data_IF_599141991076
#
_entry.id   IF_599141991076
#
_cell.length_a   1.000
_cell.length_b   1.000
_cell.length_c   1.000
_cell.angle_alpha   90.00
_cell.angle_beta   90.00
_cell.angle_gamma   90.00
#
_symmetry.space_group_name_H-M   'P 1'
#
loop_
_entity.id
_entity.type
_entity.pdbx_description
1 polymer ?
#
# COMPACT_ATOMS: atom_id res chain seq x y z
N UNK A 1 24.72 -13.99 -1.25
CA UNK A 1 25.44 -12.65 -1.57
C UNK A 1 24.84 -11.92 -1.60
N UNK A 2 24.87 -10.54 -0.50
CA UNK A 2 23.92 -9.44 -0.04
C UNK A 2 24.17 -7.95 -0.83
N UNK A 3 23.31 -8.20 -2.05
CA UNK A 3 22.58 -7.54 -3.13
C UNK A 3 22.62 -5.60 -3.04
N UNK A 4 22.69 -5.75 -1.88
CA UNK A 4 22.30 -4.05 -1.45
C UNK A 4 22.60 -3.88 0.28
N UNK A 5 23.63 -2.93 0.39
CA UNK A 5 23.76 -2.43 1.66
C UNK A 5 23.53 -1.01 2.08
N UNK A 6 22.86 -0.38 3.30
CA UNK A 6 23.07 0.87 3.71
C UNK A 6 24.10 0.83 4.50
N UNK A 7 25.22 1.53 4.38
CA UNK A 7 25.98 1.95 5.21
C UNK A 7 25.58 3.65 6.26
N UNK A 8 25.91 3.86 7.76
CA UNK A 8 25.64 4.89 8.53
C UNK A 8 26.78 4.76 9.35
N UNK A 9 28.03 4.17 9.02
CA UNK A 9 29.43 4.63 9.75
C UNK A 9 29.60 6.14 9.67
N UNK A 10 29.16 7.00 8.84
CA UNK A 10 29.30 8.79 8.54
C UNK A 10 28.41 9.09 9.76
N UNK A 11 27.59 8.70 10.78
CA UNK A 11 26.97 9.53 11.46
C UNK A 11 27.36 9.49 12.55
N UNK A 12 27.35 10.39 13.44
CA UNK A 12 28.04 10.76 14.93
C UNK A 12 26.82 10.47 15.74
N UNK A 13 25.38 9.98 15.05
CA UNK A 13 24.69 10.01 16.21
C UNK A 13 24.58 8.65 16.82
N UNK A 14 24.39 8.86 18.29
CA UNK A 14 24.58 7.23 18.65
C UNK A 14 23.39 6.58 18.86
N UNK A 15 22.09 6.76 17.71
CA UNK A 15 21.23 5.86 17.59
C UNK A 15 21.87 5.31 16.01
N UNK A 16 22.65 5.68 15.38
CA UNK A 16 23.07 5.05 13.91
C UNK A 16 23.31 3.48 13.93
N UNK A 17 24.08 2.95 15.40
CA UNK A 17 24.60 1.22 15.53
C UNK A 17 23.00 1.09 15.46
N UNK A 18 22.33 1.02 16.35
CA UNK A 18 20.72 0.77 16.72
C UNK A 18 20.06 0.38 15.25
N UNK A 19 20.14 1.63 14.69
CA UNK A 19 19.10 1.79 12.97
C UNK A 19 19.88 0.53 12.36
N UNK A 20 20.97 0.64 12.20
CA UNK A 20 22.04 -0.28 10.94
C UNK A 20 21.30 -1.67 11.70
N UNK A 21 21.36 -2.21 12.83
CA UNK A 21 21.05 -3.41 13.74
C UNK A 21 19.92 -3.51 12.94
N UNK A 22 18.55 -3.09 13.16
CA UNK A 22 17.69 -2.72 12.81
C UNK A 22 16.91 -3.30 11.21
N UNK A 23 17.70 -2.05 9.90
CA UNK A 23 17.61 -2.76 9.13
C UNK A 23 18.40 -3.82 8.70
N UNK A 24 19.55 -4.44 9.10
CA UNK A 24 19.73 -5.67 8.67
C UNK A 24 18.55 -6.90 9.38
N UNK A 25 18.01 -6.64 10.53
CA UNK A 25 17.61 -7.50 11.24
C UNK A 25 15.83 -7.27 10.34
N UNK A 26 15.81 -6.67 10.13
CA UNK A 26 13.97 -6.39 9.66
C UNK A 26 14.46 -7.12 8.18
N UNK A 27 15.95 -6.89 7.41
CA UNK A 27 15.92 -7.75 6.04
C UNK A 27 15.66 -9.20 6.32
N UNK A 28 16.33 -9.47 7.33
CA UNK A 28 16.75 -11.35 8.01
C UNK A 28 15.05 -11.72 7.97
N UNK A 29 14.26 -10.58 8.73
CA UNK A 29 12.81 -11.48 9.20
C UNK A 29 12.03 -11.61 7.73
N UNK A 30 12.32 -10.26 6.69
CA UNK A 30 11.35 -10.26 5.11
C UNK A 30 11.62 -11.37 4.84
N UNK A 31 12.99 -11.84 5.01
CA UNK A 31 13.79 -12.80 3.95
C UNK A 31 13.44 -14.03 4.19
N UNK A 32 12.71 -14.72 5.57
CA UNK A 32 12.64 -15.40 6.55
C UNK A 32 11.34 -15.38 5.75
N UNK A 33 10.26 -14.92 6.22
CA UNK A 33 8.74 -15.21 6.45
C UNK A 33 8.00 -14.48 4.92
N UNK A 34 8.68 -13.87 4.25
CA UNK A 34 7.94 -13.45 2.89
C UNK A 34 9.01 -13.37 1.45
N UNK A 35 9.90 -14.10 1.93
CA UNK A 35 10.57 -14.85 0.35
C UNK A 35 9.90 -16.09 -0.17
N UNK A 36 9.08 -16.38 0.11
CA UNK A 36 8.72 -17.84 -0.50
C UNK A 36 8.11 -17.49 -2.03
N UNK A 37 7.39 -18.79 -2.55
CA UNK A 37 6.74 -18.85 -3.72
C UNK A 37 5.20 -18.30 -3.56
N UNK A 38 4.88 -18.63 -2.40
CA UNK A 38 3.20 -18.35 -1.92
C UNK A 38 3.36 -16.86 -1.31
N UNK A 39 2.24 -15.57 -2.00
CA UNK A 39 2.43 -14.37 -0.86
C UNK A 39 2.51 -14.67 0.57
N UNK A 40 3.41 -13.56 1.21
CA UNK A 40 3.36 -13.42 2.77
C UNK A 40 1.75 -14.25 3.45
N UNK A 41 1.94 -14.87 4.26
CA UNK A 41 1.01 -15.09 5.24
C UNK A 41 0.94 -14.35 6.79
N UNK A 42 0.26 -13.77 7.03
CA UNK A 42 -0.49 -13.27 8.24
C UNK A 42 -0.93 -13.94 9.51
N UNK A 43 -1.44 -14.96 9.62
CA UNK A 43 -2.00 -16.26 9.96
C UNK A 43 -2.52 -17.24 9.89
N UNK A 44 -1.36 -18.13 8.82
CA UNK A 44 -1.60 -19.21 7.71
C UNK A 44 -2.57 -19.22 6.54
N UNK A 45 -3.11 -18.25 6.39
CA UNK A 45 -3.34 -17.35 5.43
C UNK A 45 -2.71 -16.66 4.25
N UNK A 46 -2.43 -16.30 3.12
CA UNK A 46 -2.30 -15.11 2.77
C UNK A 46 -3.34 -13.96 2.47
N UNK A 47 -2.59 -12.69 2.68
CA UNK A 47 -3.46 -11.66 2.53
C UNK A 47 -3.28 -10.87 1.31
N UNK A 48 -3.67 -10.75 0.47
CA UNK A 48 -3.60 -10.19 -1.01
C UNK A 48 -3.69 -8.62 -1.01
N UNK A 49 -4.70 -8.30 0.35
CA UNK A 49 -4.33 -6.45 0.81
C UNK A 49 -3.43 -5.88 1.27
N UNK A 50 -2.45 -6.77 1.76
CA UNK A 50 -1.16 -6.96 2.01
C UNK A 50 0.09 -7.28 1.05
N UNK A 51 -0.08 -7.80 0.47
CA UNK A 51 1.02 -8.64 -0.73
C UNK A 51 1.63 -7.33 -1.53
N UNK A 52 1.22 -6.44 -1.97
CA UNK A 52 1.86 -4.90 -2.31
C UNK A 52 3.17 -4.60 -1.42
N UNK A 53 2.62 -4.72 0.01
CA UNK A 53 3.16 -4.28 1.01
C UNK A 53 4.42 -4.93 1.58
N UNK A 54 4.47 -6.75 1.31
CA UNK A 54 5.35 -7.27 1.96
C UNK A 54 6.34 -7.76 0.51
N UNK A 55 5.56 -7.52 -0.44
CA UNK A 55 6.42 -7.67 -1.69
C UNK A 55 7.17 -6.41 -2.73
N UNK A 56 6.78 -5.85 -2.41
CA UNK A 56 7.10 -4.32 -3.71
C UNK A 56 8.45 -4.18 -3.12
N UNK A 57 8.92 -3.80 -1.49
CA UNK A 57 10.28 -3.62 -1.35
C UNK A 57 11.09 -4.02 -1.44
N UNK A 58 10.94 -5.20 -2.01
CA UNK A 58 12.21 -6.31 -2.74
C UNK A 58 12.84 -5.44 -3.76
N UNK A 59 11.65 -4.43 -4.47
CA UNK A 59 12.46 -4.01 -5.97
C UNK A 59 13.84 -2.86 -5.17
N UNK A 60 13.24 -1.73 -4.36
CA UNK A 60 14.09 -0.87 -3.83
C UNK A 60 15.93 -1.35 -3.76
N UNK A 61 15.46 -2.73 -3.28
CA UNK A 61 16.74 -3.92 -2.28
C UNK A 61 17.45 -4.12 -3.61
N UNK A 62 16.75 -4.13 -4.88
CA UNK A 62 17.37 -4.90 -6.25
C UNK A 62 17.29 -6.21 -5.58
N UNK A 63 16.47 -6.61 -4.77
CA UNK A 63 16.10 -8.21 -4.58
C UNK A 63 14.92 -8.56 -5.53
N UNK A 64 15.24 -8.10 -7.27
CA UNK A 64 14.06 -8.54 -7.71
C UNK A 64 13.58 -10.17 -8.06
N UNK A 65 14.69 -10.78 -7.46
CA UNK A 65 14.67 -12.28 -7.78
C UNK A 65 13.49 -12.70 -7.22
N UNK A 66 13.72 -12.34 -5.52
CA UNK A 66 12.27 -12.41 -4.41
C UNK A 66 11.54 -11.74 -4.63
N UNK A 67 11.35 -10.57 -4.88
CA UNK A 67 9.59 -10.03 -5.54
C UNK A 67 9.26 -10.86 -6.51
N UNK A 68 9.65 -11.82 -7.59
CA UNK A 68 9.26 -12.28 -8.86
C UNK A 68 8.79 -14.00 -8.25
N UNK A 69 9.26 -14.30 -6.94
CA UNK A 69 8.53 -15.52 -6.83
C UNK A 69 7.43 -15.86 -6.68
N UNK A 70 6.26 -15.01 -5.66
CA UNK A 70 5.34 -15.15 -5.34
C UNK A 70 4.54 -14.07 -6.34
N UNK A 71 5.02 -13.20 -7.13
CA UNK A 71 4.25 -12.00 -8.01
C UNK A 71 3.28 -12.80 -9.55
N UNK A 72 3.42 -14.28 -9.93
CA UNK A 72 2.81 -14.63 -10.24
C UNK A 72 1.25 -15.24 -9.88
N UNK A 73 1.08 -14.74 -8.55
CA UNK A 73 -0.11 -15.25 -7.68
C UNK A 73 -1.15 -15.00 -8.29
N UNK A 74 -1.48 -13.88 -8.98
CA UNK A 74 -2.43 -13.48 -9.60
C UNK A 74 -2.85 -13.96 -11.15
N UNK A 75 -1.93 -14.45 -11.89
CA UNK A 75 -2.07 -14.82 -12.80
C UNK A 75 -2.35 -16.46 -12.33
N UNK A 76 -2.07 -16.87 -11.37
CA UNK A 76 -2.73 -18.33 -11.00
C UNK A 76 -3.93 -18.40 -10.35
N UNK A 77 -4.11 -17.24 -10.18
CA UNK A 77 -5.83 -16.61 -9.08
C UNK A 77 -6.63 -16.58 -9.90
N UNK A 78 -6.17 -15.85 -11.45
CA UNK A 78 -7.05 -15.23 -12.31
C UNK A 78 -8.60 -15.85 -12.38
N UNK A 79 -8.24 -17.01 -12.95
CA UNK A 79 -9.22 -18.43 -13.38
C UNK A 79 -10.26 -18.44 -12.63
N UNK A 80 -9.84 -18.89 -11.22
CA UNK A 80 -11.02 -19.02 -10.37
C UNK A 80 -11.59 -17.66 -9.84
N UNK A 81 -10.74 -16.26 -9.81
CA UNK A 81 -11.57 -15.63 -9.54
C UNK A 81 -12.48 -14.86 -10.75
N UNK A 82 -12.32 -14.67 -11.92
CA UNK A 82 -13.19 -14.93 -12.98
C UNK A 82 -14.69 -15.57 -12.13
N UNK A 83 -14.16 -16.91 -12.17
CA UNK A 83 -15.65 -17.87 -11.79
C UNK A 83 -16.38 -17.23 -10.56
N UNK A 84 -15.40 -17.40 -9.51
CA UNK A 84 -16.23 -16.67 -8.59
C UNK A 84 -16.98 -15.83 -8.23
N UNK A 85 -16.51 -14.85 -9.41
CA UNK A 85 -17.33 -13.27 -8.74
C UNK A 85 -18.27 -13.16 -10.32
N UNK A 86 -17.98 -13.55 -10.93
CA UNK A 86 -19.34 -13.35 -12.16
C UNK A 86 -20.04 -14.48 -12.24
N UNK A 87 -19.69 -16.16 -11.75
CA UNK A 87 -20.83 -16.65 -11.49
C UNK A 87 -21.21 -16.86 -10.31
N UNK A 88 -20.45 -17.10 -9.57
CA UNK A 88 -21.17 -17.08 -7.76
C UNK A 88 -21.42 -16.03 -7.64
N UNK A 89 -21.25 -15.18 -7.84
CA UNK A 89 -21.61 -13.39 -7.18
C UNK A 89 -22.45 -12.74 -8.34
N UNK A 90 -22.19 -12.77 -9.55
CA UNK A 90 -22.94 -12.06 -10.23
C UNK A 90 -22.74 -10.85 -10.88
N UNK A 91 -21.23 -10.92 -11.11
CA UNK A 91 -20.79 -9.26 -11.36
C UNK A 91 -21.03 -9.65 -12.69
N UNK A 92 -20.99 -8.77 -13.74
CA UNK A 92 -21.16 -8.71 -15.20
C UNK A 92 -20.00 -9.03 -15.78
N UNK A 93 -18.61 -8.32 -15.30
CA UNK A 93 -17.17 -8.54 -16.25
C UNK A 93 -16.12 -8.48 -14.80
N UNK A 94 -15.19 -8.77 -15.21
CA UNK A 94 -13.83 -8.74 -14.77
C UNK A 94 -13.13 -9.62 -13.39
N UNK A 95 -12.15 -9.70 -12.87
CA UNK A 95 -11.62 -10.58 -11.88
C UNK A 95 -11.80 -9.61 -10.71
N UNK A 96 -12.76 -10.16 -9.52
CA UNK A 96 -11.98 -9.67 -8.55
C UNK A 96 -10.94 -10.74 -6.98
N UNK A 97 -9.97 -9.95 -6.21
CA UNK A 97 -9.31 -10.76 -5.95
C UNK A 97 -10.04 -11.19 -4.55
N UNK A 98 -9.53 -12.45 -3.92
CA UNK A 98 -9.72 -12.76 -2.35
C UNK A 98 -9.18 -11.45 -1.20
N UNK A 99 -9.68 -11.27 -0.50
CA UNK A 99 -8.78 -10.34 0.89
C UNK A 99 -8.26 -11.65 1.28
N UNK A 100 -8.39 -12.82 1.88
CA UNK A 100 -7.90 -13.56 2.48
C UNK A 100 -7.89 -15.03 1.57
N UNK A 101 -6.89 -15.82 1.21
CA UNK A 101 -6.77 -17.01 1.13
C UNK A 101 -6.13 -17.80 0.95
N UNK A 102 -6.01 -19.22 0.72
CA UNK A 102 -4.98 -20.34 0.89
C UNK A 102 -4.66 -20.42 -0.40
N UNK A 103 -3.66 -21.58 -0.62
CA UNK A 103 -2.79 -21.21 -2.53
C UNK A 103 -3.59 -21.58 -3.60
N UNK A 104 -5.11 -22.07 -3.21
CA UNK A 104 -6.07 -22.44 -4.30
C UNK A 104 -7.04 -21.71 -4.17
N UNK A 105 -6.31 -20.44 -3.94
CA UNK A 105 -7.01 -19.37 -4.18
C UNK A 105 -8.83 -19.35 -3.52
N UNK A 106 -9.07 -20.43 -2.64
CA UNK A 106 -10.46 -19.74 -1.34
C UNK A 106 -10.28 -19.06 -0.85
N UNK A 107 -11.43 -18.57 -1.03
CA UNK A 107 -11.54 -17.32 -0.38
C UNK A 107 -11.96 -17.41 1.22
N UNK A 108 -11.33 -17.42 2.41
CA UNK A 108 -11.29 -17.59 3.77
C UNK A 108 -12.78 -17.02 4.39
N UNK A 109 -13.68 -17.57 5.04
CA UNK A 109 -14.72 -17.81 5.37
C UNK A 109 -14.75 -16.07 6.78
N UNK A 110 -15.61 -15.12 6.32
CA UNK A 110 -15.47 -13.32 7.03
C UNK A 110 -16.89 -12.94 6.18
N UNK A 111 -17.24 -11.85 7.03
CA UNK A 111 -17.87 -10.85 6.46
C UNK A 111 -17.04 -9.89 5.72
N UNK A 112 -15.53 -9.26 6.64
CA UNK A 112 -15.00 -8.40 5.59
C UNK A 112 -14.45 -8.90 4.18
N UNK A 113 -14.02 -10.15 4.31
CA UNK A 113 -13.35 -10.84 3.13
C UNK A 113 -14.12 -11.40 2.11
N UNK A 114 -15.42 -10.63 2.06
CA UNK A 114 -16.26 -10.51 1.00
C UNK A 114 -16.49 -9.54 0.53
N UNK A 115 -16.27 -8.15 1.39
CA UNK A 115 -17.12 -6.94 1.15
C UNK A 115 -15.53 -5.98 1.06
N UNK A 116 -14.53 -6.03 1.48
CA UNK A 116 -13.40 -5.73 1.42
C UNK A 116 -12.74 -5.50 -0.46
N UNK A 117 -12.52 -4.59 -0.49
CA UNK A 117 -12.13 -3.74 -1.61
C UNK A 117 -10.86 -3.67 -1.87
N UNK A 118 -10.05 -3.07 -0.89
CA UNK A 118 -8.97 -2.15 -0.98
C UNK A 118 -7.90 -3.38 -1.93
N UNK A 119 -7.70 -4.48 -1.78
CA UNK A 119 -6.78 -5.24 -2.70
C UNK A 119 -6.84 -5.25 -3.88
N UNK A 120 -8.14 -4.59 -4.54
CA UNK A 120 -8.22 -4.70 -6.68
C UNK A 120 -7.35 -4.00 -6.98
N UNK A 121 -6.44 -2.69 -6.32
CA UNK A 121 -5.68 -2.04 -7.26
C UNK A 121 -4.38 -2.51 -7.17
N UNK A 122 -3.39 -3.20 -6.79
CA UNK A 122 -2.31 -4.08 -6.42
C UNK A 122 -2.13 -4.20 -7.71
N UNK A 123 -2.49 -5.14 -8.66
CA UNK A 123 -2.20 -6.62 -9.84
C UNK A 123 -1.93 -5.14 -10.69
N UNK A 124 -0.98 -4.63 -11.06
CA UNK A 124 -0.33 -3.56 -12.40
C UNK A 124 0.53 -4.59 -12.82
N UNK A 125 -0.03 -5.38 -13.40
CA UNK A 125 0.89 -6.45 -14.15
C UNK A 125 0.22 -7.66 -14.68
N UNK A 126 0.95 -7.95 -15.64
CA UNK A 126 -0.08 -8.94 -16.99
C UNK A 126 -1.15 -8.09 -17.68
N UNK A 127 -1.24 -8.92 -18.92
CA UNK A 127 -1.88 -8.27 -19.19
C UNK A 127 -3.51 -8.54 -19.17
N UNK A 128 -3.79 -9.69 -19.18
CA UNK A 128 -5.39 -10.24 -18.56
C UNK A 128 -5.25 -9.83 -17.33
N UNK A 129 -4.47 -10.16 -16.39
CA UNK A 129 -5.02 -9.46 -14.84
C UNK A 129 -4.91 -7.99 -14.60
N UNK A 130 -4.71 -7.17 -14.99
CA UNK A 130 -4.97 -5.62 -14.95
C UNK A 130 -6.13 -5.81 -16.06
N UNK A 131 -6.85 -6.32 -17.31
CA UNK A 131 -7.41 -6.03 -17.47
C UNK A 131 -8.74 -6.84 -16.70
N UNK A 132 -8.86 -7.98 -16.29
CA UNK A 132 -9.80 -8.42 -15.34
C UNK A 132 -10.14 -7.53 -14.48
N UNK A 133 -9.23 -7.29 -13.63
CA UNK A 133 -8.75 -6.22 -12.67
C UNK A 133 -9.61 -4.78 -12.71
N UNK A 134 -9.11 -3.92 -13.88
CA UNK A 134 -10.08 -2.79 -14.31
C UNK A 134 -11.35 -2.84 -14.50
N UNK A 135 -11.55 -3.72 -15.30
CA UNK A 135 -12.66 -4.02 -15.49
C UNK A 135 -13.89 -4.74 -14.95
N UNK A 136 -13.47 -5.00 -13.41
CA UNK A 136 -14.23 -5.25 -12.45
C UNK A 136 -14.36 -3.97 -11.06
N UNK A 137 -13.30 -3.37 -11.77
CA UNK A 137 -13.53 -1.85 -10.60
C UNK A 137 -14.37 -1.05 -11.46
N UNK A 138 -14.38 -1.20 -13.04
CA UNK A 138 -15.21 0.05 -13.68
C UNK A 138 -16.99 -0.43 -13.46
N UNK A 139 -17.28 -1.22 -12.62
CA UNK A 139 -18.65 -2.51 -12.18
C UNK A 139 -18.66 -2.17 -10.68
N UNK A 140 -18.51 -0.94 -9.95
CA UNK A 140 -18.67 -1.08 -8.19
C UNK A 140 -20.17 -0.62 -8.28
N UNK A 141 -20.56 -1.25 -7.32
CA UNK A 141 -21.37 -1.25 -5.81
C UNK A 141 -21.81 -1.25 -4.60
N UNK A 142 -22.09 -1.09 -3.84
CA UNK A 142 -22.51 -1.16 -2.83
C UNK A 142 -23.16 -2.92 -2.74
N UNK A 143 -22.67 -3.22 -1.27
CA UNK A 143 -22.31 -2.97 -0.24
C UNK A 143 -20.37 -3.21 -0.54
N UNK A 144 -19.68 -2.18 0.38
CA UNK A 144 -18.07 -2.48 0.31
C UNK A 144 -17.75 -2.03 1.97
N UNK A 145 -16.67 -2.77 1.99
CA UNK A 145 -15.85 -1.96 3.44
C UNK A 145 -14.61 -1.40 2.77
N UNK A 146 -14.49 -0.07 3.33
CA UNK A 146 -13.33 0.55 3.04
C UNK A 146 -12.48 -0.02 3.71
N UNK A 147 -10.95 0.79 3.60
CA UNK A 147 -9.63 -0.10 3.85
C UNK A 147 -9.79 -0.47 5.53
N UNK A 148 -9.94 0.67 6.33
CA UNK A 148 -9.91 0.53 7.89
C UNK A 148 -11.27 -0.83 8.12
N UNK A 149 -12.25 -1.21 7.86
CA UNK A 149 -13.18 -2.42 7.88
C UNK A 149 -14.16 -1.73 9.08
N UNK A 150 -13.66 -0.76 9.47
CA UNK A 150 -14.78 -0.16 10.50
C UNK A 150 -15.82 0.79 10.56
N UNK A 151 -16.34 1.18 9.40
CA UNK A 151 -17.77 1.37 8.40
C UNK A 151 -18.96 0.11 8.09
N UNK A 152 -19.93 0.45 8.83
CA UNK A 152 -20.97 -0.17 8.52
C UNK A 152 -21.10 -0.03 6.49
N UNK A 153 -21.14 -1.70 6.36
CA UNK A 153 -20.38 -1.63 4.76
C UNK A 153 -21.95 -1.43 3.75
N UNK A 154 -23.36 -1.66 4.67
CA UNK A 154 -24.96 -1.15 3.87
C UNK A 154 -24.51 0.17 3.33
N UNK A 155 -23.95 1.14 3.93
CA UNK A 155 -24.24 2.55 4.01
C UNK A 155 -23.05 3.43 3.24
N UNK A 156 -22.29 2.90 3.80
CA UNK A 156 -20.81 3.80 3.28
C UNK A 156 -20.58 3.61 1.63
N UNK A 157 -20.76 5.16 1.46
CA UNK A 157 -21.07 5.59 0.06
C UNK A 157 -19.51 6.59 -0.14
N UNK A 158 -18.61 6.61 -1.15
CA UNK A 158 -17.73 7.32 -1.86
C UNK A 158 -16.63 8.15 -0.57
N UNK A 159 -16.19 7.27 -0.43
CA UNK A 159 -15.00 7.63 0.78
C UNK A 159 -14.14 7.46 -0.01
N UNK A 160 -13.81 8.60 0.58
CA UNK A 160 -11.99 9.80 -0.02
C UNK A 160 -10.70 8.66 -0.44
N UNK A 161 -10.62 8.39 0.54
CA UNK A 161 -9.49 7.13 0.02
C UNK A 161 -9.70 6.43 -1.26
N UNK A 162 -10.63 5.35 -1.42
CA UNK A 162 -11.59 4.51 -1.63
C UNK A 162 -11.74 5.20 -3.46
N UNK A 163 -12.19 6.18 -3.24
CA UNK A 163 -12.32 7.17 -4.82
C UNK A 163 -11.20 7.88 -5.31
N UNK A 164 -10.35 8.25 -4.55
CA UNK A 164 -8.64 8.14 -4.79
C UNK A 164 -8.45 6.97 -5.34
N UNK A 165 -8.19 6.31 -5.00
CA UNK A 165 -7.21 4.71 -4.88
C UNK A 165 -8.04 3.92 -6.60
N UNK A 166 -9.47 4.07 -6.58
CA UNK A 166 -10.21 3.90 -8.20
C UNK A 166 -9.66 4.73 -9.20
N UNK A 167 -9.38 6.04 -9.07
CA UNK A 167 -9.21 6.97 -10.03
C UNK A 167 -7.65 6.74 -10.70
N UNK A 168 -6.77 6.20 -10.12
CA UNK A 168 -5.65 6.01 -9.14
C UNK A 168 -5.18 4.68 -10.24
N UNK A 169 -5.91 2.94 -9.94
CA UNK A 169 -6.17 1.97 -10.74
C UNK A 169 -6.42 1.94 -11.84
N UNK A 170 -7.82 2.54 -12.37
CA UNK A 170 -7.90 2.75 -13.69
C UNK A 170 -7.10 3.47 -14.42
N UNK A 171 -6.69 4.61 -13.87
CA UNK A 171 -5.45 5.30 -14.66
C UNK A 171 -4.29 4.90 -15.44
N UNK A 172 -3.63 3.81 -14.32
CA UNK A 172 -2.76 2.82 -14.44
C UNK A 172 -3.36 1.98 -15.47
N UNK A 173 -4.24 1.49 -15.20
CA UNK A 173 -4.55 0.25 -16.58
C UNK A 173 -4.81 1.07 -18.19
N UNK A 174 -5.21 2.28 -17.81
CA UNK A 174 -5.75 3.25 -19.08
C UNK A 174 -3.57 3.06 -19.67
N UNK A 175 -3.00 3.92 -18.74
CA UNK A 175 -1.70 4.21 -19.59
C UNK A 175 -1.29 3.06 -19.90
N UNK A 176 -1.46 1.46 -19.17
CA UNK A 176 -0.42 0.61 -19.66
C UNK A 176 -1.11 0.19 -20.85
N UNK A 177 -2.44 0.26 -20.70
CA UNK A 177 -2.99 -0.25 -22.47
C UNK A 177 -2.49 0.66 -23.84
N UNK A 178 -2.47 1.65 -23.30
CA UNK A 178 -2.04 2.24 -24.15
C UNK A 178 -0.69 2.85 -24.59
N UNK A 179 0.21 2.36 -23.50
CA UNK A 179 1.44 1.84 -23.75
C UNK A 179 2.20 0.46 -24.69
N UNK A 180 0.90 -0.33 -24.01
CA UNK A 180 0.70 -1.91 -25.06
C UNK A 180 -0.29 -1.29 -26.72
N UNK A 181 -0.58 -0.08 -26.88
CA UNK A 181 -0.90 0.38 -27.58
C UNK A 181 -2.57 -0.74 -28.19
N UNK A 182 -3.07 -1.04 -26.97
CA UNK A 182 -4.33 -1.51 -27.16
C UNK A 182 -5.34 -0.65 -27.16
N UNK A 183 -6.95 -1.31 -27.33
CA UNK A 183 -8.03 -0.79 -26.88
C UNK A 183 -8.15 0.19 -25.66
N UNK A 184 -8.10 0.47 -25.36
CA UNK A 184 -8.41 0.25 -23.97
C UNK A 184 -10.12 0.63 -23.38
N UNK A 185 -10.51 -0.32 -22.69
CA UNK A 185 -12.19 -0.42 -22.46
C UNK A 185 -13.14 1.01 -21.91
N UNK A 186 -14.02 1.76 -23.00
CA UNK A 186 -14.59 3.23 -22.30
C UNK A 186 -14.77 3.49 -20.89
N UNK A 187 -15.51 2.27 -20.57
CA UNK A 187 -15.95 1.87 -19.49
C UNK A 187 -15.46 2.45 -18.43
N UNK A 188 -13.81 1.93 -18.45
CA UNK A 188 -12.45 2.26 -17.55
C UNK A 188 -12.67 3.96 -17.57
N UNK A 189 -12.53 4.37 -18.47
CA UNK A 189 -12.21 6.22 -19.09
C UNK A 189 -13.84 6.64 -18.39
N UNK A 190 -15.28 6.02 -18.35
CA UNK A 190 -16.26 6.64 -18.15
C UNK A 190 -16.14 7.20 -16.58
N UNK A 191 -15.69 5.56 -16.07
CA UNK A 191 -15.96 5.67 -14.48
C UNK A 191 -14.75 6.59 -14.08
N UNK A 192 -13.70 6.32 -14.34
CA UNK A 192 -12.38 6.94 -13.27
C UNK A 192 -12.81 8.50 -13.53
N UNK A 193 -14.12 9.06 -14.76
CA UNK A 193 -14.00 10.43 -15.01
C UNK A 193 -15.09 11.24 -14.34
N UNK A 194 -16.20 10.02 -14.18
CA UNK A 194 -17.23 10.00 -13.50
C UNK A 194 -16.93 9.93 -11.91
N UNK A 195 -16.05 9.49 -11.15
CA UNK A 195 -16.32 8.89 -10.15
C UNK A 195 -16.57 10.79 -8.84
N UNK A 196 -17.13 10.53 -7.97
CA UNK A 196 -17.70 11.06 -7.02
C UNK A 196 -16.87 12.14 -6.90
N UNK A 197 -16.76 13.58 -6.46
CA UNK A 197 -15.24 14.59 -5.76
C UNK A 197 -15.15 14.01 -4.28
N UNK A 198 -13.83 14.19 -3.54
CA UNK A 198 -13.52 13.83 -2.55
C UNK A 198 -14.28 14.77 -1.59
N UNK A 199 -14.71 13.60 -0.94
CA UNK A 199 -15.55 14.33 0.45
C UNK A 199 -14.98 15.10 1.77
N UNK A 200 -15.36 16.27 1.91
CA UNK A 200 -14.80 17.35 2.84
C UNK A 200 -15.11 16.80 3.79
N UNK A 201 -16.89 16.47 4.33
CA UNK A 201 -17.51 16.60 5.76
C UNK A 201 -16.76 14.81 6.08
N UNK A 202 -16.45 14.57 7.07
CA UNK A 202 -16.27 13.63 7.71
C UNK A 202 -15.91 12.29 6.34
N UNK A 203 -14.96 12.87 5.37
CA UNK A 203 -14.38 11.64 4.49
C UNK A 203 -15.32 11.07 3.82
N UNK A 204 -16.64 11.13 3.93
CA UNK A 204 -17.77 9.79 3.57
C UNK A 204 -17.95 8.74 4.39
N UNK A 205 -17.75 8.71 5.94
CA UNK A 205 -18.35 7.86 6.50
C UNK A 205 -19.05 8.33 7.72
N UNK A 206 -19.43 8.55 8.91
CA UNK A 206 -20.26 8.90 9.45
C UNK A 206 -19.94 10.07 10.26
N UNK A 207 -21.40 10.70 11.14
CA UNK A 207 -21.10 12.10 11.69
C UNK A 207 -20.17 12.44 12.91
N UNK A 208 -20.04 10.73 13.83
CA UNK A 208 -19.37 10.83 14.84
C UNK A 208 -17.94 10.15 14.70
N UNK A 209 -17.66 10.16 12.97
CA UNK A 209 -16.10 8.99 12.53
C UNK A 209 -14.62 9.84 13.34
N UNK A 210 -14.57 11.29 13.63
CA UNK A 210 -13.83 11.73 14.32
C UNK A 210 -13.69 11.48 16.20
N UNK A 211 -14.76 10.92 16.72
CA UNK A 211 -14.95 11.14 18.19
C UNK A 211 -14.94 9.44 18.66
N UNK A 212 -15.96 8.86 17.88
CA UNK A 212 -16.04 7.40 18.36
C UNK A 212 -14.70 6.73 18.77
N UNK A 213 -14.15 6.00 19.82
CA UNK A 213 -13.40 4.66 19.66
C UNK A 213 -13.31 3.72 18.62
N UNK A 214 -14.75 3.88 17.67
CA UNK A 214 -14.58 2.31 16.62
C UNK A 214 -13.76 3.06 15.35
N UNK A 215 -13.81 4.76 15.55
CA UNK A 215 -13.19 4.93 13.84
C UNK A 215 -12.08 5.56 13.88
N UNK A 216 -11.41 5.41 15.70
CA UNK A 216 -9.80 6.49 15.87
C UNK A 216 -9.37 4.94 15.98
N UNK A 217 -9.59 3.72 16.00
CA UNK A 217 -8.62 3.19 16.87
C UNK A 217 -7.80 1.45 15.61
N UNK A 218 -8.08 2.62 14.22
CA UNK A 218 -7.93 1.72 13.08
C UNK A 218 -7.16 2.44 12.07
N UNK A 219 -6.64 1.62 11.13
CA UNK A 219 -5.45 2.43 10.08
C UNK A 219 -6.20 3.73 9.49
N UNK A 220 -5.49 4.80 9.57
CA UNK A 220 -5.47 6.11 9.29
C UNK A 220 -5.80 6.47 7.58
N UNK A 221 -6.46 5.61 7.21
CA UNK A 221 -6.78 5.39 5.37
C UNK A 221 -6.67 7.09 4.91
N UNK A 222 -7.50 8.05 5.51
CA UNK A 222 -7.61 9.47 5.55
C UNK A 222 -5.79 10.25 4.83
N UNK A 223 -5.28 9.92 5.82
CA UNK A 223 -3.42 10.39 5.56
C UNK A 223 -2.99 9.39 4.05
N UNK A 224 -3.83 8.60 3.94
CA UNK A 224 -3.01 8.12 2.50
C UNK A 224 -3.23 8.81 0.89
N UNK A 225 -4.23 9.57 1.27
CA UNK A 225 -4.59 10.32 -0.07
C UNK A 225 -3.35 11.19 -0.50
N UNK A 226 -2.29 11.86 0.62
CA UNK A 226 -1.36 12.90 0.39
C UNK A 226 0.27 11.91 0.11
N UNK A 227 0.88 11.47 -0.63
CA UNK A 227 1.99 10.76 -0.42
C UNK A 227 1.82 9.37 -0.68
N UNK A 228 0.82 8.88 0.16
CA UNK A 228 0.48 7.04 -0.68
C UNK A 228 0.35 7.39 -1.71
N UNK A 229 -0.93 7.73 -1.83
CA UNK A 229 -1.27 7.95 -3.64
C UNK A 229 -0.69 9.00 -4.19
N UNK A 230 -0.44 8.96 -5.30
CA UNK A 230 0.20 10.40 -5.79
C UNK A 230 -1.29 11.49 -6.10
N UNK A 231 -0.44 12.95 -6.30
CA UNK A 231 -1.58 13.20 -6.20
C UNK A 231 -3.10 13.79 -6.90
N UNK A 232 -4.07 13.26 -6.53
CA UNK A 232 -5.02 13.07 -7.07
C UNK A 232 -6.05 14.41 -7.17
N UNK A 233 -6.58 14.65 -8.67
CA UNK A 233 -7.50 15.80 -8.88
C UNK A 233 -8.80 15.48 -7.35
N UNK A 234 -9.25 17.40 -7.31
CA UNK A 234 -9.71 17.35 -5.93
C UNK A 234 -8.95 17.54 -4.67
N UNK A 235 -7.87 16.93 -4.87
CA UNK A 235 -7.61 17.22 -3.26
C UNK A 235 -6.92 18.41 -2.91
N UNK A 236 -7.25 18.80 -1.76
CA UNK A 236 -6.50 19.85 -1.29
C UNK A 236 -5.82 19.61 -0.10
N UNK A 237 -4.52 20.53 -0.31
CA UNK A 237 -3.13 20.35 0.55
C UNK A 237 -3.34 20.93 2.13
N UNK A 238 -4.44 21.97 1.82
CA UNK A 238 -4.63 22.43 3.14
C UNK A 238 -5.55 21.88 4.03
N UNK A 239 -6.50 20.95 2.74
CA UNK A 239 -7.37 20.24 3.89
C UNK A 239 -7.04 18.80 4.35
N UNK A 240 -5.59 18.13 3.66
CA UNK A 240 -4.96 17.09 3.60
C UNK A 240 -4.04 17.38 4.89
N UNK A 241 -3.41 18.70 5.03
CA UNK A 241 -2.65 19.10 6.35
C UNK A 241 -3.52 19.05 7.54
N UNK A 242 -4.86 19.46 7.28
CA UNK A 242 -5.62 19.94 8.33
C UNK A 242 -5.94 18.12 8.99
N UNK A 243 -6.31 17.22 8.17
CA UNK A 243 -6.79 15.76 8.19
C UNK A 243 -5.85 14.93 8.80
N UNK A 244 -4.77 15.58 8.48
CA UNK A 244 -3.60 14.89 9.05
C UNK A 244 -3.35 15.16 10.57
N UNK A 245 -2.86 16.89 11.16
CA UNK A 245 -3.26 17.38 12.33
C UNK A 245 -4.53 16.28 12.97
N UNK A 246 -5.27 16.25 12.69
CA UNK A 246 -6.70 15.56 13.17
C UNK A 246 -6.44 14.45 13.46
N UNK A 247 -6.44 13.31 12.37
CA UNK A 247 -5.39 11.86 13.01
C UNK A 247 -4.52 12.51 14.13
N UNK A 248 -3.20 13.02 13.87
CA UNK A 248 -2.69 12.90 14.96
C UNK A 248 -2.86 12.87 16.54
N UNK A 249 -3.80 14.10 16.31
CA UNK A 249 -4.71 14.45 17.79
C UNK A 249 -5.59 13.55 18.11
N UNK A 250 -6.07 12.81 17.47
CA UNK A 250 -7.39 11.71 18.18
C UNK A 250 -6.65 10.45 17.88
N UNK A 251 -6.48 10.21 17.08
CA UNK A 251 -5.93 8.24 16.78
C UNK A 251 -5.54 7.62 17.76
N UNK A 252 -5.95 6.43 18.26
CA UNK A 252 -5.31 5.91 19.14
C UNK A 252 -4.14 4.87 18.43
N UNK A 253 -2.96 5.52 17.94
CA UNK A 253 -1.89 4.74 18.02
C UNK A 253 -0.86 3.37 18.84
N UNK A 254 -2.02 3.30 20.05
CA UNK A 254 -1.88 2.05 20.62
C UNK A 254 -2.14 0.71 20.18
N UNK A 255 -3.38 1.04 19.26
CA UNK A 255 -3.90 0.13 19.00
C UNK A 255 -4.20 0.09 17.22
N UNK A 256 -3.70 0.82 16.45
CA UNK A 256 -3.43 1.02 15.56
C UNK A 256 -2.57 -0.32 14.35
N UNK A 257 -3.39 -1.07 13.39
CA UNK A 257 -3.07 -1.57 12.77
C UNK A 257 -2.11 -1.20 11.71
N UNK A 258 -1.63 -1.65 10.79
CA UNK A 258 -1.45 -1.20 9.70
C UNK A 258 0.38 -0.87 9.87
N UNK A 259 0.86 -0.49 8.48
CA UNK A 259 2.45 -0.18 8.08
C UNK A 259 3.29 1.27 8.32
N UNK A 260 2.14 1.91 9.16
CA UNK A 260 2.29 3.36 8.98
C UNK A 260 2.09 4.29 10.37
N UNK A 261 3.52 3.75 11.50
CA UNK A 261 3.27 4.33 12.30
C UNK A 261 3.56 3.72 13.82
N UNK A 262 4.32 3.80 14.54
CA UNK A 262 4.43 3.39 15.69
C UNK A 262 5.75 4.09 16.20
N UNK A 263 5.72 4.97 17.75
CA UNK A 263 6.70 5.75 18.17
C UNK A 263 7.76 4.55 18.48
N UNK A 264 7.19 3.69 18.93
CA UNK A 264 8.46 2.97 19.84
C UNK A 264 9.15 1.96 19.26
N UNK A 265 8.96 1.38 18.14
CA UNK A 265 9.48 0.41 17.37
C UNK A 265 9.48 -0.93 18.08
N UNK A 266 9.07 -1.41 19.16
CA UNK A 266 9.14 -2.75 20.04
C UNK A 266 9.27 -3.98 19.22
N UNK A 267 10.15 -5.10 20.05
CA UNK A 267 9.51 -6.28 19.08
C UNK A 267 9.13 -7.54 20.19
N UNK A 268 8.27 -8.07 20.34
CA UNK A 268 8.41 -9.51 21.01
C UNK A 268 9.41 -10.17 21.24
N UNK A 269 9.27 -11.20 21.90
CA UNK A 269 10.21 -12.94 22.44
C UNK A 269 10.20 -13.18 20.54
N UNK A 270 9.37 -13.49 19.87
CA UNK A 270 9.85 -13.71 18.74
C UNK A 270 9.58 -13.42 17.64
N UNK A 271 9.93 -12.05 17.84
CA UNK A 271 10.34 -11.18 16.70
C UNK A 271 10.14 -9.92 15.63
N UNK A 272 8.31 -10.63 16.31
CA UNK A 272 6.90 -9.90 15.58
C UNK A 272 7.03 -8.31 16.15
N UNK A 273 6.93 -7.09 15.36
CA UNK A 273 6.80 -5.87 15.68
C UNK A 273 5.40 -5.78 16.72
N UNK A 274 5.89 -5.35 18.20
CA UNK A 274 4.51 -4.91 19.36
C UNK A 274 4.12 -3.60 18.87
N UNK A 275 3.03 -3.38 18.60
CA UNK A 275 1.92 -1.94 17.62
C UNK A 275 1.89 -2.31 16.13
N UNK A 276 2.57 -3.25 15.37
CA UNK A 276 2.07 -3.46 13.93
C UNK A 276 2.91 -2.49 12.88
N UNK A 277 3.62 -1.87 12.94
CA UNK A 277 4.45 -1.31 11.46
C UNK A 277 5.22 -2.19 10.73
N UNK A 278 4.70 -2.26 9.51
CA UNK A 278 5.46 -3.10 8.80
C UNK A 278 5.45 -1.79 7.67
N UNK A 279 6.44 -0.77 7.69
CA UNK A 279 7.08 0.24 6.52
C UNK A 279 8.59 0.55 6.49
N UNK A 280 9.04 0.11 7.34
CA UNK A 280 10.81 0.99 7.79
C UNK A 280 11.83 0.10 6.35
N UNK A 281 11.57 -0.56 5.87
CA UNK A 281 12.12 -1.33 4.67
C UNK A 281 11.92 -0.42 3.44
N UNK A 282 10.57 -0.07 3.31
CA UNK A 282 10.56 1.06 2.21
C UNK A 282 10.71 2.13 2.14
N UNK A 283 10.35 2.75 3.77
CA UNK A 283 11.01 3.97 4.20
C UNK A 283 12.13 4.72 3.91
N UNK A 284 13.12 3.62 4.68
CA UNK A 284 14.58 2.83 4.59
C UNK A 284 15.31 2.84 3.40
N UNK A 285 14.80 2.47 2.49
CA UNK A 285 15.51 2.37 1.20
C UNK A 285 15.01 3.60 0.32
N UNK A 286 14.02 4.30 0.54
CA UNK A 286 13.59 5.29 -0.16
C UNK A 286 14.32 6.32 0.19
N UNK A 287 14.75 7.11 1.66
CA UNK A 287 15.12 8.04 2.67
C UNK A 287 16.54 7.67 1.85
N UNK A 288 17.37 6.52 1.83
CA UNK A 288 18.92 6.66 1.80
C UNK A 288 19.21 6.62 0.33
N UNK A 289 17.99 5.90 -0.65
CA UNK A 289 18.59 6.11 -2.02
C UNK A 289 18.17 7.55 -2.40
N UNK A 290 17.35 8.83 -2.09
CA UNK A 290 17.29 9.85 -2.25
C UNK A 290 18.04 10.96 -2.00
N UNK A 291 19.33 10.43 -0.64
CA UNK A 291 20.22 11.03 -0.23
C UNK A 291 21.93 11.23 -0.98
N UNK A 292 21.83 9.72 -1.50
CA UNK A 292 22.92 9.14 -1.93
C UNK A 292 23.70 10.08 -2.71
N UNK A 293 25.18 10.75 -2.96
CA UNK A 293 26.02 11.45 -3.56
C UNK A 293 25.41 13.01 -3.11
N UNK A 294 24.17 13.27 -2.51
CA UNK A 294 23.80 14.85 -2.57
C UNK A 294 24.77 15.47 -1.94
N UNK A 295 25.12 17.13 -2.59
CA UNK A 295 25.90 17.64 -2.16
C UNK A 295 25.39 18.72 -0.75
N UNK A 296 26.49 19.52 -0.28
CA UNK A 296 25.78 20.16 0.95
C UNK A 296 24.99 21.60 0.73
N UNK A 297 24.76 21.85 -0.44
CA UNK A 297 24.25 22.58 -1.01
C UNK A 297 22.53 22.48 -1.59
N UNK A 298 22.37 20.87 -1.48
CA UNK A 298 21.27 20.27 -1.95
C UNK A 298 20.60 19.88 -0.63
N UNK A 299 21.41 19.71 0.36
CA UNK A 299 21.54 19.13 2.07
C UNK A 299 20.63 20.66 2.43
N UNK A 300 21.06 21.83 2.18
CA UNK A 300 20.26 23.15 2.51
C UNK A 300 19.50 23.68 1.40
N UNK A 301 19.14 23.34 0.78
CA UNK A 301 18.24 23.61 -0.65
C UNK A 301 16.66 23.09 -1.01
N UNK A 302 16.23 22.76 -0.22
CA UNK A 302 14.75 22.16 0.60
C UNK A 302 14.13 21.16 -0.30
N UNK A 303 14.64 19.86 -1.64
CA UNK A 303 13.72 19.13 -2.16
C UNK A 303 13.45 17.95 -1.17
N UNK A 304 14.01 17.95 0.50
CA UNK A 304 13.54 16.63 1.00
C UNK A 304 13.27 17.26 2.41
N UNK A 305 11.31 17.68 2.26
CA UNK A 305 10.93 18.43 3.45
C UNK A 305 10.87 17.59 4.42
N UNK A 306 11.28 17.83 6.00
CA UNK A 306 10.93 16.96 7.28
C UNK A 306 12.41 16.18 7.48
N UNK A 307 13.68 16.25 6.90
CA UNK A 307 14.71 15.28 7.02
C UNK A 307 15.52 16.54 8.00
N UNK A 308 16.14 15.85 8.34
CA UNK A 308 17.41 16.59 9.41
C UNK A 308 18.65 17.18 8.34
N UNK A 309 18.63 18.57 8.30
CA UNK A 309 19.40 19.37 8.05
C UNK A 309 21.00 18.93 8.25
N UNK A 310 21.66 18.68 8.64
CA UNK A 310 22.86 18.44 9.34
C UNK A 310 23.36 16.92 9.73
N UNK A 311 24.22 16.35 9.46
CA UNK A 311 24.78 14.86 10.23
C UNK A 311 24.14 14.02 9.61
N UNK A 312 23.35 13.59 8.31
CA UNK A 312 23.03 12.45 7.45
C UNK A 312 23.92 12.97 6.22
N UNK A 313 25.19 11.50 7.08
CA UNK A 313 26.40 11.10 5.76
C UNK A 313 25.96 9.80 5.53
N UNK A 314 25.19 9.20 4.41
CA UNK A 314 24.60 7.47 4.43
C UNK A 314 25.25 7.01 2.96
N UNK A 315 26.01 6.14 2.76
CA UNK A 315 26.42 5.58 1.91
C UNK A 315 25.55 4.49 1.29
N UNK A 316 24.91 3.78 -0.17
CA UNK A 316 24.30 3.23 -0.10
C UNK A 316 25.24 2.08 -1.46
N UNK A 317 24.70 0.85 -1.45
CA UNK A 317 25.13 -0.32 -2.26
C UNK A 317 23.75 -0.96 -2.95
N UNK A 318 24.01 -1.11 -4.44
CA UNK A 318 22.80 -1.93 -5.01
C UNK A 318 21.50 -1.31 -5.23
N UNK A 319 21.48 -0.45 -3.86
CA UNK A 319 19.86 0.23 -4.22
C UNK A 319 19.29 0.62 -5.65
N UNK A 320 18.44 0.64 -6.10
CA UNK A 320 17.58 0.72 -7.41
C UNK A 320 16.46 1.76 -7.41
N UNK A 321 15.76 2.62 -7.92
CA UNK A 321 14.94 2.80 -8.27
C UNK A 321 13.93 2.34 -9.08
N UNK A 322 12.87 1.46 -8.11
CA UNK A 322 11.94 0.46 -8.28
C UNK A 322 11.08 0.65 -9.29
N UNK A 323 10.68 1.82 -10.16
CA UNK A 323 10.65 2.17 -11.99
C UNK A 323 11.61 3.23 -12.72
N UNK A 324 12.12 2.47 -13.33
CA UNK A 324 12.65 3.60 -14.65
C UNK A 324 11.34 3.42 -14.93
N UNK A 325 11.21 5.23 -15.58
CA UNK A 325 10.44 5.82 -16.80
C UNK A 325 11.43 5.57 -17.67
N UNK A 326 10.59 4.89 -18.93
CA UNK A 326 12.07 4.84 -19.82
C UNK A 326 11.72 5.83 -21.36
#
# INVERSE_FOLDING_TARGET
>A
MVDSSISLSGLTDSRADESHRRIIFSRYLMRVNEAAEDPPQESANSTMEEYFWHSAHWAPWSNWDLFRRSSNVYTSFLPTSLVRYQIQQGWSSGARWPKMTDPSCRVSPGKSNNLSIWEQPHPLKWKDVVKATADWMADLGPPLYVVSEDTSPNVTVNPAFELAYWRFGLGLAEAWFNELREEVPRDWTTVKNNLAPLPIQNKGIEPDFWTDPVYIDDHPSLVGLHGWLPPTEGLDLGIAKVTMEEVWARWNFSNCWGTLLHPLFQFDDVGMPIGGVRALLYATAMMAQGRDGSDEKEREGGKAPGFLRTGWNVSVEGLSMALRRK
#
